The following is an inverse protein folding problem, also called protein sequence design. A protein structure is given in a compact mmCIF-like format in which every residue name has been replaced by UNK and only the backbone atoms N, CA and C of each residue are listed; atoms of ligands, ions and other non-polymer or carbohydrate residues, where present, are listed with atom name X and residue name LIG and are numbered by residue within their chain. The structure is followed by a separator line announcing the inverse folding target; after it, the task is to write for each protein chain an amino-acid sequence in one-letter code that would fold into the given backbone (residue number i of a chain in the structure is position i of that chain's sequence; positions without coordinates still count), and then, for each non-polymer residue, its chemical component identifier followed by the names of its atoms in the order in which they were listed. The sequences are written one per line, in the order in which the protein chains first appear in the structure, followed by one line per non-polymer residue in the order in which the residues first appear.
data_IF_553461644500
#
_entry.id   IF_553461644500
#
_cell.length_a   1.000
_cell.length_b   1.000
_cell.length_c   1.000
_cell.angle_alpha   90.00
_cell.angle_beta   90.00
_cell.angle_gamma   90.00
#
_symmetry.space_group_name_H-M   'P 1'
#
loop_
_entity.id
_entity.type
_entity.pdbx_description
1 polymer ?
#
# COMPACT_ATOMS: atom_id res chain seq x y z
N UNK A 1 10.71 1.02 -13.94
CA UNK A 1 9.90 1.87 -13.04
C UNK A 1 8.27 2.43 -13.44
N UNK A 2 7.54 2.73 -12.50
CA UNK A 2 6.46 2.84 -12.44
C UNK A 2 5.29 2.00 -12.29
N UNK A 3 5.83 0.88 -11.51
CA UNK A 3 4.85 -0.22 -10.41
C UNK A 3 4.40 0.33 -9.56
N UNK A 4 3.16 0.52 -9.06
CA UNK A 4 2.63 1.25 -8.04
C UNK A 4 2.74 -0.08 -6.89
N UNK A 5 3.20 0.41 -5.24
CA UNK A 5 4.05 -0.31 -4.32
C UNK A 5 2.36 -0.11 -3.29
N UNK A 6 2.25 -1.18 -2.46
CA UNK A 6 1.33 -1.46 -1.58
C UNK A 6 2.47 -1.62 -0.30
N UNK A 7 2.55 -1.15 0.52
CA UNK A 7 3.40 -1.61 1.55
C UNK A 7 2.58 -1.31 3.02
N UNK A 8 3.55 -2.08 4.31
CA UNK A 8 2.77 -2.24 5.63
C UNK A 8 2.54 -0.51 5.84
N UNK A 9 1.52 -0.20 6.95
CA UNK A 9 1.90 1.19 7.54
C UNK A 9 2.63 1.18 9.07
N UNK A 10 3.28 -0.33 9.14
CA UNK A 10 3.90 -0.40 10.20
C UNK A 10 5.54 -0.22 9.85
N UNK A 11 6.57 -0.03 11.16
CA UNK A 11 7.91 0.00 11.17
C UNK A 11 8.31 1.17 10.30
N UNK A 12 9.54 0.99 9.45
CA UNK A 12 10.02 1.45 8.78
C UNK A 12 9.98 2.11 7.40
N UNK A 13 8.24 1.20 7.06
CA UNK A 13 7.58 1.37 5.33
C UNK A 13 7.13 2.82 5.62
N UNK A 14 6.68 3.64 6.45
CA UNK A 14 6.18 5.07 5.90
C UNK A 14 7.13 5.52 5.89
N UNK A 15 8.50 5.56 6.14
CA UNK A 15 9.31 6.66 6.21
C UNK A 15 10.14 6.55 5.03
N UNK A 16 10.27 5.10 4.46
CA UNK A 16 10.87 5.05 3.21
C UNK A 16 10.25 5.27 1.87
N UNK A 17 8.50 4.99 1.92
CA UNK A 17 7.57 4.92 1.35
C UNK A 17 7.01 6.18 0.58
N UNK A 18 6.81 6.83 2.02
CA UNK A 18 6.87 8.62 1.90
C UNK A 18 5.04 8.31 1.16
N UNK A 19 5.03 9.65 0.28
CA UNK A 19 3.54 9.70 -0.39
C UNK A 19 3.90 8.78 -1.48
N UNK A 20 4.88 7.88 -2.17
CA UNK A 20 4.72 7.29 -3.17
C UNK A 20 4.31 5.71 -2.91
N UNK A 21 3.82 5.29 -2.03
CA UNK A 21 3.52 4.29 -1.25
C UNK A 21 1.88 4.06 -1.05
N UNK A 22 1.17 2.97 -1.52
CA UNK A 22 0.01 3.11 -0.62
C UNK A 22 0.25 2.23 0.56
N UNK A 23 -0.54 2.46 1.63
CA UNK A 23 -0.40 1.31 3.06
C UNK A 23 -1.39 1.01 3.05
N UNK A 24 -0.98 -0.58 3.38
CA UNK A 24 -1.79 -1.05 4.57
C UNK A 24 -1.82 -1.85 5.96
N UNK A 25 -2.72 -2.25 6.67
CA UNK A 25 -2.18 -2.89 8.14
C UNK A 25 -1.97 -4.64 7.83
N UNK A 26 -1.00 -5.03 8.15
CA UNK A 26 -0.73 -5.94 7.58
C UNK A 26 -1.42 -7.58 8.66
N UNK A 27 -1.78 -6.70 9.84
CA UNK A 27 -2.18 -7.77 10.53
C UNK A 27 -4.44 -7.56 9.89
N UNK A 28 -4.57 -7.06 9.00
CA UNK A 28 -5.92 -7.08 8.22
C UNK A 28 -6.07 -6.90 7.31
N UNK A 29 -6.22 -8.77 6.59
CA UNK A 29 -6.45 -9.04 5.30
C UNK A 29 -7.27 -7.79 4.40
N UNK A 30 -8.15 -7.51 4.82
CA UNK A 30 -9.28 -6.80 4.51
C UNK A 30 -8.56 -5.20 3.48
N UNK A 31 -7.93 -4.96 4.85
CA UNK A 31 -6.79 -4.06 4.41
C UNK A 31 -6.06 -3.89 2.94
N UNK A 32 -5.31 -4.98 3.16
CA UNK A 32 -4.61 -5.39 1.65
C UNK A 32 -5.50 -5.79 0.53
N UNK A 33 -6.77 -5.97 0.64
CA UNK A 33 -7.79 -6.11 -0.23
C UNK A 33 -7.83 -5.03 -1.33
N UNK A 34 -8.33 -3.87 -0.05
CA UNK A 34 -8.36 -2.81 -0.33
C UNK A 34 -7.68 -1.86 -1.06
N UNK A 35 -6.50 -1.46 -0.75
CA UNK A 35 -5.39 -1.51 -1.09
C UNK A 35 -5.04 -2.27 -2.78
N UNK A 36 -5.17 -3.05 -2.78
CA UNK A 36 -4.97 -3.59 -4.38
C UNK A 36 -6.47 -3.31 -4.96
N UNK A 37 -7.41 -3.13 -4.72
CA UNK A 37 -8.87 -2.85 -5.09
C UNK A 37 -8.86 -1.14 -6.17
N UNK A 38 -7.83 -0.13 -4.78
CA UNK A 38 -8.15 0.93 -5.45
C UNK A 38 -7.04 1.17 -6.35
N UNK A 39 -5.69 0.46 -6.58
CA UNK A 39 -5.15 0.18 -7.84
C UNK A 39 -5.75 -0.32 -9.10
N UNK A 40 -6.39 -1.23 -9.13
CA UNK A 40 -7.13 -1.97 -10.05
C UNK A 40 -7.81 -0.76 -10.74
N UNK A 41 -8.82 -0.46 -9.98
CA UNK A 41 -9.90 0.77 -10.08
C UNK A 41 -9.38 1.76 -10.85
N UNK A 42 -7.87 2.63 -10.83
CA UNK A 42 -7.56 3.51 -10.46
C UNK A 42 -6.24 3.59 -10.78
N UNK A 43 -5.98 2.92 -12.28
CA UNK A 43 -4.74 2.79 -13.27
C UNK A 43 -4.32 4.64 -13.23
#
# INVERSE_FOLDING_TARGET
AGCPVITSNTTSMPEVGGDAALYCDPYLPQSIADAMEKIWLSP
#
